data_IF_627985379899
#
_entry.id   IF_627985379899
#
_cell.length_a   1.000
_cell.length_b   1.000
_cell.length_c   1.000
_cell.angle_alpha   90.00
_cell.angle_beta   90.00
_cell.angle_gamma   90.00
#
_symmetry.space_group_name_H-M   'P 1'
#
loop_
_entity.id
_entity.type
_entity.pdbx_description
1 polymer ?
#
# COMPACT_ATOMS: atom_id res chain seq x y z
N UNK A 1 -53.29 -14.41 -14.16
CA UNK A 1 -51.45 -13.37 -13.89
C UNK A 1 -50.69 -14.87 -14.86
N UNK A 2 -50.75 -14.17 -15.85
CA UNK A 2 -49.92 -14.74 -16.85
C UNK A 2 -47.98 -14.67 -16.35
N UNK A 3 -47.64 -15.53 -17.00
CA UNK A 3 -46.17 -16.28 -16.07
C UNK A 3 -45.05 -15.35 -16.41
N UNK A 4 -45.15 -14.31 -17.00
CA UNK A 4 -44.58 -13.28 -17.28
C UNK A 4 -44.50 -12.39 -16.02
N UNK A 5 -45.37 -12.04 -14.99
CA UNK A 5 -44.91 -11.38 -13.60
C UNK A 5 -44.03 -11.94 -13.23
N UNK A 6 -43.62 -13.29 -12.73
CA UNK A 6 -42.71 -13.68 -11.62
C UNK A 6 -41.13 -14.41 -12.37
N UNK A 7 -40.64 -13.24 -13.34
CA UNK A 7 -39.39 -13.44 -13.32
C UNK A 7 -39.18 -12.24 -13.41
N UNK A 8 -39.97 -10.94 -13.23
CA UNK A 8 -39.36 -9.70 -12.87
C UNK A 8 -38.97 -9.35 -11.85
N UNK A 9 -38.91 -9.51 -10.72
CA UNK A 9 -38.76 -9.14 -9.64
C UNK A 9 -37.24 -9.54 -9.71
N UNK A 10 -36.23 -11.02 -10.11
CA UNK A 10 -35.20 -10.79 -10.02
C UNK A 10 -34.06 -9.94 -11.04
N UNK A 11 -34.97 -9.84 -12.08
CA UNK A 11 -34.20 -9.19 -13.11
C UNK A 11 -34.11 -7.45 -12.48
N UNK A 12 -35.27 -6.68 -11.67
CA UNK A 12 -35.29 -5.38 -11.09
C UNK A 12 -34.08 -5.55 -9.46
N UNK A 13 -33.98 -6.62 -9.37
CA UNK A 13 -32.70 -6.48 -8.23
C UNK A 13 -31.48 -6.70 -8.38
N UNK A 14 -31.27 -7.19 -10.07
CA UNK A 14 -29.71 -6.82 -10.37
C UNK A 14 -29.78 -5.84 -10.99
N UNK A 15 -30.93 -5.26 -11.75
CA UNK A 15 -30.78 -3.41 -12.14
C UNK A 15 -30.43 -2.30 -11.32
N UNK A 16 -31.14 -2.78 -9.63
CA UNK A 16 -30.78 -1.78 -8.96
C UNK A 16 -29.37 -2.65 -8.30
N UNK A 17 -28.68 -3.64 -8.38
CA UNK A 17 -27.04 -3.82 -7.45
C UNK A 17 -26.27 -3.28 -8.35
N UNK A 18 -26.86 -3.26 -9.89
CA UNK A 18 -25.80 -2.59 -11.01
C UNK A 18 -25.82 -0.99 -10.66
N UNK A 19 -26.85 -0.56 -10.56
CA UNK A 19 -26.61 1.00 -10.33
C UNK A 19 -25.95 1.59 -8.96
N UNK A 20 -26.18 0.54 -7.80
CA UNK A 20 -25.10 0.64 -6.78
C UNK A 20 -23.59 0.58 -6.90
N UNK A 21 -23.58 -0.80 -7.65
CA UNK A 21 -22.10 -0.39 -7.61
C UNK A 21 -21.77 0.64 -8.82
N UNK A 22 -22.08 0.66 -10.02
CA UNK A 22 -21.09 2.01 -10.23
C UNK A 22 -21.30 3.44 -9.79
N UNK A 23 -22.40 3.73 -9.04
CA UNK A 23 -22.50 4.83 -7.63
C UNK A 23 -20.91 4.76 -7.10
N UNK A 24 -20.88 3.03 -6.69
CA UNK A 24 -19.81 3.06 -5.59
C UNK A 24 -18.64 2.84 -6.59
N UNK A 25 -18.36 2.57 -7.76
CA UNK A 25 -17.35 2.98 -8.61
C UNK A 25 -16.87 4.33 -8.77
N UNK A 26 -18.08 5.29 -9.01
CA UNK A 26 -17.78 6.47 -9.06
C UNK A 26 -16.67 7.18 -7.98
N UNK A 27 -17.64 6.94 -6.62
CA UNK A 27 -16.93 7.33 -5.18
C UNK A 27 -15.89 6.84 -5.34
N UNK A 28 -15.40 5.45 -5.50
CA UNK A 28 -13.85 4.85 -5.64
C UNK A 28 -12.81 5.88 -6.12
N UNK A 29 -13.47 6.13 -7.58
CA UNK A 29 -12.94 6.65 -8.90
C UNK A 29 -12.16 8.15 -7.90
N UNK A 30 -13.42 8.85 -7.09
CA UNK A 30 -12.58 9.83 -6.62
C UNK A 30 -12.26 10.08 -5.53
N UNK A 31 -12.34 9.38 -4.43
CA UNK A 31 -11.15 8.84 -3.85
C UNK A 31 -9.95 8.42 -4.41
N UNK A 32 -9.73 7.60 -5.35
CA UNK A 32 -8.48 7.61 -6.21
C UNK A 32 -8.04 8.66 -6.71
N UNK A 33 -8.78 9.92 -7.15
CA UNK A 33 -7.65 10.87 -7.61
C UNK A 33 -8.08 11.91 -6.76
N UNK A 34 -8.34 12.09 -5.92
CA UNK A 34 -8.01 12.76 -4.22
C UNK A 34 -6.61 12.80 -3.94
N UNK A 35 -6.57 10.90 -3.48
CA UNK A 35 -5.26 10.52 -3.56
C UNK A 35 -3.97 10.73 -4.44
N UNK A 36 -4.27 10.60 -5.83
CA UNK A 36 -3.59 10.13 -6.73
C UNK A 36 -3.22 11.63 -7.31
N UNK A 37 -3.54 12.92 -6.82
CA UNK A 37 -3.44 14.08 -6.48
C UNK A 37 -2.68 14.81 -5.30
N UNK A 38 -2.79 13.96 -4.53
CA UNK A 38 -1.98 14.67 -3.16
C UNK A 38 -3.04 15.93 -2.68
N UNK A 39 -4.20 15.58 -2.88
CA UNK A 39 -5.53 16.12 -2.16
C UNK A 39 -5.51 16.24 -0.99
N UNK A 40 -6.05 17.24 -0.01
CA UNK A 40 -6.63 16.75 0.76
C UNK A 40 -8.00 15.94 1.36
N UNK A 41 -7.97 14.49 1.92
CA UNK A 41 -8.90 13.91 2.08
C UNK A 41 -10.14 15.19 2.41
N UNK A 42 -10.07 15.49 3.45
CA UNK A 42 -11.48 16.65 2.84
C UNK A 42 -11.82 17.08 1.52
N UNK A 43 -11.04 17.50 0.93
CA UNK A 43 -11.95 17.55 -0.37
C UNK A 43 -13.04 17.32 -0.95
N UNK A 44 -13.30 15.09 -0.07
CA UNK A 44 -13.83 14.76 -1.31
C UNK A 44 -15.33 15.10 -0.92
N UNK A 45 -15.87 15.33 -0.26
CA UNK A 45 -17.14 15.56 -0.01
C UNK A 45 -17.28 17.08 -0.82
N UNK A 46 -16.79 17.88 -0.71
CA UNK A 46 -17.04 19.18 -2.25
C UNK A 46 -17.14 18.66 -3.26
N UNK A 47 -16.07 17.88 -3.40
CA UNK A 47 -15.81 16.65 -4.84
C UNK A 47 -16.87 16.05 -5.84
N UNK A 48 -17.47 15.20 -4.23
CA UNK A 48 -19.15 14.58 -4.81
C UNK A 48 -20.31 15.24 -5.01
N UNK A 49 -20.30 16.39 -4.28
CA UNK A 49 -21.31 17.83 -3.97
C UNK A 49 -21.44 18.26 -5.33
N UNK A 50 -19.86 18.37 -5.70
CA UNK A 50 -20.09 19.27 -7.22
C UNK A 50 -20.04 18.51 -8.62
N UNK A 51 -19.82 17.01 -8.24
CA UNK A 51 -20.13 15.79 -9.16
C UNK A 51 -21.74 15.95 -9.25
N UNK A 52 -22.41 15.93 -8.34
CA UNK A 52 -24.09 15.53 -8.49
C UNK A 52 -24.42 16.73 -9.12
N UNK A 53 -23.91 18.10 -8.66
CA UNK A 53 -24.23 18.99 -9.85
C UNK A 53 -24.17 19.11 -10.52
N UNK A 54 -23.42 18.42 -11.27
CA UNK A 54 -22.90 17.95 -12.94
C UNK A 54 -24.35 16.96 -13.45
N UNK A 55 -25.04 16.29 -12.41
CA UNK A 55 -25.90 15.31 -12.94
C UNK A 55 -25.33 13.93 -12.55
N UNK A 56 -24.38 13.76 -12.32
CA UNK A 56 -23.51 12.36 -11.99
C UNK A 56 -24.02 11.82 -10.62
N UNK A 57 -24.80 11.10 -10.44
CA UNK A 57 -25.36 9.92 -9.66
C UNK A 57 -23.77 9.33 -8.76
N UNK A 58 -23.92 10.36 -7.79
CA UNK A 58 -22.76 9.76 -6.74
C UNK A 58 -23.42 8.84 -5.27
N UNK A 59 -24.30 8.14 -5.73
CA UNK A 59 -25.26 7.20 -4.69
C UNK A 59 -25.85 8.09 -3.43
N UNK A 60 -25.90 7.52 -2.24
CA UNK A 60 -26.47 8.10 -1.23
C UNK A 60 -25.31 8.33 -0.14
N UNK A 61 -24.26 7.72 -0.27
CA UNK A 61 -22.90 7.64 0.77
C UNK A 61 -21.91 8.00 0.50
N UNK A 62 -20.98 7.39 1.37
CA UNK A 62 -19.33 7.41 1.36
C UNK A 62 -18.85 8.62 1.08
N UNK A 63 -19.23 9.83 1.23
CA UNK A 63 -19.01 10.69 0.80
C UNK A 63 -18.12 11.52 1.87
N UNK A 64 -18.27 10.93 3.06
CA UNK A 64 -17.23 11.53 4.08
C UNK A 64 -16.10 11.12 4.00
N UNK A 65 -14.88 12.51 5.05
CA UNK A 65 -13.53 12.17 4.88
C UNK A 65 -13.16 10.45 5.07
N UNK A 66 -13.96 10.45 6.43
CA UNK A 66 -13.84 8.73 6.71
C UNK A 66 -13.66 7.81 6.08
N UNK A 67 -15.14 7.84 5.27
CA UNK A 67 -14.88 6.93 4.40
C UNK A 67 -13.91 6.67 3.24
N UNK A 68 -13.78 8.38 2.65
CA UNK A 68 -12.41 8.46 2.00
C UNK A 68 -11.34 7.60 2.66
N UNK A 69 -10.82 7.86 3.83
CA UNK A 69 -9.68 7.73 4.05
C UNK A 69 -9.56 5.96 4.14
N UNK A 70 -10.64 5.29 4.80
CA UNK A 70 -11.08 3.69 4.25
C UNK A 70 -11.29 3.03 2.76
N UNK A 71 -11.92 4.02 2.25
CA UNK A 71 -11.53 3.44 0.41
C UNK A 71 -10.03 3.59 0.09
N UNK A 72 -9.32 4.91 0.57
CA UNK A 72 -8.10 4.75 0.02
C UNK A 72 -7.09 4.05 0.35
N UNK A 73 -7.30 3.76 1.68
CA UNK A 73 -6.03 2.76 2.49
C UNK A 73 -6.40 1.44 1.74
N UNK A 74 -8.01 0.62 1.74
CA UNK A 74 -8.15 -0.31 0.69
C UNK A 74 -7.61 -0.38 -0.24
N UNK A 75 -7.85 0.87 -1.56
CA UNK A 75 -7.18 0.86 -2.67
C UNK A 75 -5.46 0.82 -2.75
N UNK A 76 -5.07 1.33 -1.97
CA UNK A 76 -3.37 1.18 -2.02
C UNK A 76 -3.16 -0.37 -1.25
N UNK A 77 -3.72 -0.99 -0.06
CA UNK A 77 -3.42 -2.03 0.27
C UNK A 77 -3.51 -2.98 -0.92
N UNK A 78 -4.38 -3.16 -2.15
CA UNK A 78 -4.92 -3.96 -3.26
C UNK A 78 -3.75 -3.53 -4.40
N UNK A 79 -2.97 -2.43 -4.08
CA UNK A 79 -2.27 -2.12 -5.20
C UNK A 79 -1.18 -2.78 -4.93
N UNK A 80 -0.75 -2.11 -3.68
CA UNK A 80 0.59 -3.07 -3.06
C UNK A 80 0.57 -4.46 -2.78
N UNK A 81 -0.27 -4.93 -2.54
CA UNK A 81 -0.47 -6.55 -2.55
C UNK A 81 -0.31 -6.86 -4.33
N UNK A 82 -0.71 -6.30 -5.23
CA UNK A 82 -0.67 -7.03 -6.39
C UNK A 82 0.50 -6.66 -7.09
N UNK A 83 1.47 -5.46 -6.93
CA UNK A 83 2.59 -5.41 -7.06
C UNK A 83 3.79 -6.44 -5.96
N UNK A 84 3.56 -6.74 -5.14
CA UNK A 84 4.06 -7.39 -4.35
C UNK A 84 4.34 -8.87 -4.63
N UNK A 85 2.84 -9.32 -5.12
CA UNK A 85 2.53 -10.91 -5.81
C UNK A 85 3.54 -10.74 -7.22
N UNK A 86 3.24 -9.55 -8.16
CA UNK A 86 4.37 -9.46 -9.36
C UNK A 86 5.47 -9.77 -9.03
N UNK A 87 6.08 -8.72 -8.56
CA UNK A 87 7.61 -8.68 -8.19
C UNK A 87 7.94 -10.93 -7.72
N UNK A 88 7.15 -10.86 -6.80
CA UNK A 88 7.44 -12.50 -6.42
C UNK A 88 7.04 -13.63 -7.27
N UNK A 89 6.02 -13.76 -8.45
CA UNK A 89 6.01 -14.26 -9.62
C UNK A 89 6.68 -13.96 -10.53
N UNK A 90 7.21 -12.70 -10.67
CA UNK A 90 8.00 -12.73 -11.91
C UNK A 90 9.48 -13.05 -11.47
N UNK A 91 9.87 -13.41 -10.00
CA UNK A 91 11.22 -13.36 -9.49
C UNK A 91 12.40 -12.65 -9.45
N UNK A 92 11.82 -11.69 -9.30
CA UNK A 92 12.19 -10.04 -9.48
C UNK A 92 13.26 -9.86 -8.42
N UNK A 93 14.28 -9.48 -8.83
CA UNK A 93 15.20 -8.75 -7.67
C UNK A 93 14.90 -7.82 -7.11
N UNK A 94 15.20 -7.11 -5.93
CA UNK A 94 14.61 -6.60 -5.16
C UNK A 94 16.01 -5.64 -4.41
N UNK A 95 15.87 -4.51 -4.58
CA UNK A 95 16.45 -3.50 -3.45
C UNK A 95 15.82 -2.85 -2.85
N UNK A 96 16.59 -3.02 -1.55
CA UNK A 96 15.77 -2.14 -0.14
C UNK A 96 16.51 -1.13 0.36
N UNK A 97 15.40 -0.14 0.38
CA UNK A 97 16.26 0.85 1.20
C UNK A 97 15.34 1.65 2.08
N UNK A 98 16.11 1.81 3.76
CA UNK A 98 14.91 2.27 4.39
C UNK A 98 15.96 3.34 5.23
N UNK A 99 14.27 4.18 5.92
CA UNK A 99 15.33 6.06 6.23
C UNK A 99 14.34 5.51 7.64
N UNK A 100 14.74 6.49 8.75
CA UNK A 100 14.43 6.30 9.84
C UNK A 100 13.83 7.85 10.05
N UNK A 101 12.54 8.26 10.59
CA UNK A 101 12.05 9.46 10.77
C UNK A 101 11.64 9.70 12.23
N UNK A 102 12.10 10.30 13.04
CA UNK A 102 11.66 11.09 14.90
C UNK A 102 10.42 12.04 14.37
N UNK A 103 9.40 11.59 14.73
CA UNK A 103 8.25 12.78 15.65
C UNK A 103 8.79 13.50 16.41
N UNK A 104 7.87 14.74 16.71
CA UNK A 104 8.33 15.47 18.03
C UNK A 104 7.65 14.80 19.06
N UNK A 105 7.54 14.10 19.47
CA UNK A 105 6.27 12.99 20.35
C UNK A 105 7.71 12.17 20.74
N UNK A 106 8.89 11.96 20.18
CA UNK A 106 9.82 10.83 20.35
C UNK A 106 9.30 9.35 19.76
N UNK A 107 8.63 9.44 18.73
CA UNK A 107 7.83 8.13 17.91
C UNK A 107 9.01 7.96 16.96
N UNK A 108 9.74 7.32 16.72
CA UNK A 108 10.60 6.56 15.82
C UNK A 108 9.52 5.78 14.80
N UNK A 109 9.90 6.60 13.64
CA UNK A 109 9.33 5.46 12.52
C UNK A 109 10.26 5.25 11.72
N UNK A 110 9.94 3.43 10.88
CA UNK A 110 11.12 2.97 9.35
C UNK A 110 10.31 3.43 8.41
N UNK A 111 10.65 3.99 7.97
CA UNK A 111 10.21 4.02 6.11
C UNK A 111 11.04 2.88 5.51
N UNK A 112 10.48 2.02 4.69
CA UNK A 112 10.49 1.39 4.15
C UNK A 112 10.13 1.07 2.33
N UNK A 113 10.91 1.56 1.52
CA UNK A 113 11.20 1.65 0.07
C UNK A 113 11.59 0.22 -0.34
N UNK A 114 10.93 0.04 -1.65
CA UNK A 114 11.36 -1.26 -2.15
C UNK A 114 11.56 -0.62 -3.92
N UNK A 115 12.66 -1.34 -4.16
CA UNK A 115 13.49 -0.66 -5.86
C UNK A 115 13.54 -2.33 -6.37
N UNK A 116 12.40 -2.66 -7.19
CA UNK A 116 12.02 -3.67 -7.92
C UNK A 116 11.77 -3.49 -8.98
N UNK A 117 12.18 -4.32 -10.39
CA UNK A 117 11.44 -4.39 -11.62
C UNK A 117 10.41 -5.05 -11.53
N UNK A 118 8.89 -4.24 -11.92
CA UNK A 118 7.87 -4.76 -11.78
C UNK A 118 7.30 -5.90 -13.29
N UNK A 119 8.28 -4.96 -14.48
CA UNK A 119 8.22 -5.82 -15.71
C UNK A 119 9.15 -6.37 -16.11
N UNK A 120 8.96 -7.10 -17.05
CA UNK A 120 10.44 -8.06 -16.97
C UNK A 120 11.62 -7.80 -18.09
N UNK A 121 10.95 -6.44 -19.11
CA UNK A 121 12.06 -5.69 -19.26
C UNK A 121 12.15 -3.85 -19.42
N UNK A 122 11.56 -3.75 -18.00
CA UNK A 122 11.02 -2.33 -17.67
C UNK A 122 12.09 -1.89 -16.94
N UNK A 123 12.64 -0.67 -16.49
CA UNK A 123 13.25 -0.25 -15.60
C UNK A 123 12.87 -0.27 -13.80
N UNK A 124 14.30 -0.08 -13.05
CA UNK A 124 13.66 -1.31 -11.34
C UNK A 124 12.86 0.41 -11.12
N UNK A 125 11.57 -0.05 -10.29
CA UNK A 125 11.15 1.25 -9.77
C UNK A 125 11.60 1.45 -8.41
N UNK A 126 11.70 3.06 -7.80
CA UNK A 126 11.19 2.93 -6.38
C UNK A 126 9.68 3.28 -5.72
N UNK A 127 9.53 2.11 -4.99
CA UNK A 127 8.23 2.09 -4.57
C UNK A 127 8.05 2.03 -2.89
N UNK A 128 7.42 3.01 -2.21
CA UNK A 128 7.08 2.97 -1.03
C UNK A 128 6.29 1.58 -0.64
N UNK A 129 6.79 0.87 0.09
CA UNK A 129 5.94 -0.36 0.78
C UNK A 129 5.16 0.48 2.09
N UNK A 130 6.07 0.50 3.12
CA UNK A 130 5.21 0.13 4.37
C UNK A 130 5.88 1.72 5.19
N UNK A 131 5.29 2.20 5.91
CA UNK A 131 5.76 2.73 7.35
C UNK A 131 5.62 1.89 8.62
N UNK A 132 6.66 2.01 9.65
CA UNK A 132 6.44 0.97 10.55
C UNK A 132 6.71 1.76 11.68
N UNK A 133 6.30 1.76 12.65
CA UNK A 133 6.30 2.80 14.20
C UNK A 133 7.26 1.72 15.07
N UNK A 134 7.98 2.15 15.23
CA UNK A 134 9.31 1.66 16.60
C UNK A 134 9.17 2.03 17.97
N UNK A 135 8.65 1.30 18.20
CA UNK A 135 8.23 1.05 20.12
C UNK A 135 9.03 1.63 21.08
N UNK A 136 10.59 0.67 20.75
CA UNK A 136 11.79 0.91 21.42
C UNK A 136 12.91 1.81 21.14
N UNK A 137 12.91 2.97 20.86
CA UNK A 137 13.35 4.23 20.16
C UNK A 137 14.26 3.75 19.15
N UNK A 138 14.24 3.14 18.54
CA UNK A 138 14.91 2.32 16.83
C UNK A 138 16.13 1.56 17.35
N UNK A 139 16.42 0.66 18.18
CA UNK A 139 17.55 -0.09 18.51
C UNK A 139 17.71 -1.09 16.97
N UNK A 140 19.32 -1.52 16.36
CA UNK A 140 19.20 -2.00 15.62
C UNK A 140 18.79 -3.36 15.24
N UNK A 141 18.12 -4.01 16.61
CA UNK A 141 17.50 -5.43 16.32
C UNK A 141 16.25 -5.02 16.27
N UNK A 142 15.50 -3.77 16.75
CA UNK A 142 14.09 -3.95 16.88
C UNK A 142 13.62 -3.20 15.20
N UNK A 143 14.60 -2.29 14.17
CA UNK A 143 14.53 -1.91 12.88
C UNK A 143 14.58 -3.22 12.04
N UNK A 144 15.67 -4.36 12.30
CA UNK A 144 15.99 -5.69 11.46
C UNK A 144 14.92 -6.62 11.56
N UNK A 145 14.29 -6.56 13.21
CA UNK A 145 12.93 -7.36 13.21
C UNK A 145 11.74 -6.87 12.12
N UNK A 146 11.70 -5.31 12.59
CA UNK A 146 10.52 -4.50 12.12
C UNK A 146 10.38 -5.01 10.69
N UNK A 147 11.90 -4.60 9.98
CA UNK A 147 11.95 -5.05 8.57
C UNK A 147 11.61 -6.37 7.85
N UNK A 148 12.28 -7.25 8.74
CA UNK A 148 11.65 -8.95 8.26
C UNK A 148 10.35 -8.93 8.59
N UNK A 149 9.34 -8.92 9.62
CA UNK A 149 8.55 -9.13 9.44
C UNK A 149 7.67 -8.50 8.38
N UNK A 150 7.91 -6.85 7.89
CA UNK A 150 7.49 -5.80 7.49
C UNK A 150 7.14 -7.56 5.81
N UNK A 151 8.25 -7.03 5.38
CA UNK A 151 8.56 -8.24 4.39
C UNK A 151 8.04 -9.38 4.01
N UNK A 152 7.64 -10.16 5.54
CA UNK A 152 7.14 -11.49 5.56
C UNK A 152 5.49 -11.24 4.89
N UNK A 153 4.99 -9.94 5.40
CA UNK A 153 3.53 -9.29 5.74
C UNK A 153 3.33 -9.53 4.68
N UNK A 154 4.19 -8.77 3.28
CA UNK A 154 4.01 -8.07 2.03
C UNK A 154 4.30 -9.61 1.15
N UNK A 155 5.00 -10.90 1.62
CA UNK A 155 4.52 -11.89 0.99
C UNK A 155 6.57 -12.29 0.32
N UNK A 156 6.83 -11.51 0.54
CA UNK A 156 8.55 -11.67 0.79
C UNK A 156 9.35 -12.40 1.73
N UNK A 157 9.38 -13.90 1.98
CA UNK A 157 9.55 -15.12 2.99
C UNK A 157 10.94 -15.23 2.56
N UNK A 158 11.62 -15.99 3.34
CA UNK A 158 13.12 -15.80 3.80
C UNK A 158 13.47 -16.69 2.79
N UNK A 159 13.02 -17.80 1.83
CA UNK A 159 13.49 -18.44 0.93
C UNK A 159 13.06 -17.74 -0.85
N UNK A 160 12.80 -16.54 -0.55
CA UNK A 160 12.65 -15.20 -1.60
C UNK A 160 13.82 -14.56 -1.22
N UNK A 161 13.98 -13.76 -0.14
CA UNK A 161 15.08 -12.85 0.09
C UNK A 161 16.28 -13.30 0.14
N UNK A 162 16.55 -14.73 0.30
CA UNK A 162 17.96 -15.75 0.28
C UNK A 162 18.69 -15.45 -1.16
N UNK A 163 17.25 -15.75 -1.93
CA UNK A 163 17.85 -15.76 -3.71
C UNK A 163 18.04 -13.95 -4.47
N UNK A 164 16.87 -13.04 -4.02
CA UNK A 164 16.35 -12.26 -4.82
C UNK A 164 17.08 -10.74 -4.24
N UNK A 165 17.14 -10.56 -2.51
CA UNK A 165 17.70 -9.58 -2.16
C UNK A 165 19.04 -8.89 -2.89
N UNK A 166 19.18 -8.25 -3.55
CA UNK A 166 20.37 -7.84 -3.68
C UNK A 166 20.91 -6.71 -3.32
N UNK A 167 20.54 -6.01 -2.83
CA UNK A 167 21.04 -4.49 -2.49
C UNK A 167 20.01 -3.81 -0.96
N UNK A 168 20.90 -3.19 0.33
CA UNK A 168 20.35 -3.00 1.24
C UNK A 168 20.52 -1.57 1.44
N UNK A 169 19.82 -0.28 1.49
CA UNK A 169 20.61 0.69 1.56
C UNK A 169 19.56 1.80 2.74
N UNK A 170 20.30 2.43 3.63
CA UNK A 170 20.11 2.94 4.58
C UNK A 170 20.63 4.75 4.73
N UNK A 171 19.94 5.65 5.31
CA UNK A 171 20.87 6.82 6.03
C UNK A 171 21.94 5.95 6.57
N UNK A 172 22.59 7.53 7.08
CA UNK A 172 24.36 7.21 7.66
C UNK A 172 24.48 7.05 8.83
N UNK A 173 22.94 6.66 9.47
CA UNK A 173 23.22 6.54 10.89
C UNK A 173 23.81 5.72 11.26
N UNK A 174 24.34 5.60 12.79
CA UNK A 174 24.97 4.82 12.67
C UNK A 174 24.59 3.40 13.92
N UNK A 175 23.40 3.76 14.27
CA UNK A 175 22.26 2.65 14.54
C UNK A 175 22.00 1.90 13.04
N UNK A 176 21.86 2.06 11.45
CA UNK A 176 21.76 1.67 10.26
C UNK A 176 23.49 1.16 10.28
N UNK A 177 24.22 1.50 10.26
CA UNK A 177 25.24 1.26 9.43
C UNK A 177 26.33 0.82 10.48
N UNK A 178 26.32 0.64 11.43
CA UNK A 178 27.49 0.07 12.28
C UNK A 178 28.15 -1.10 11.99
N UNK A 179 29.51 -0.99 12.14
CA UNK A 179 30.25 -2.07 11.52
C UNK A 179 30.14 -3.57 12.78
N UNK A 180 29.76 -3.33 13.82
CA UNK A 180 29.94 -4.15 15.34
C UNK A 180 28.55 -4.83 15.70
N UNK A 181 27.13 -4.14 15.67
CA UNK A 181 26.16 -4.26 15.63
C UNK A 181 24.72 -3.65 15.20
N UNK A 182 25.18 -2.83 14.25
CA UNK A 182 24.13 -2.26 13.22
C UNK A 182 23.04 -2.79 12.45
N UNK A 183 22.21 -2.51 11.52
CA UNK A 183 20.97 -2.89 11.13
C UNK A 183 21.96 -3.76 9.74
N UNK A 184 22.66 -3.38 9.16
CA UNK A 184 23.73 -3.47 8.10
C UNK A 184 23.70 -5.05 8.27
N UNK A 185 24.85 -5.15 9.45
CA UNK A 185 25.59 -6.56 9.98
C UNK A 185 24.31 -7.48 10.66
N UNK A 186 23.44 -7.18 11.06
CA UNK A 186 22.19 -8.27 10.84
C UNK A 186 21.46 -8.66 9.85
N UNK A 187 21.25 -7.80 8.90
CA UNK A 187 20.92 -8.70 7.35
C UNK A 187 21.97 -9.45 6.63
N UNK A 188 23.23 -8.78 6.51
CA UNK A 188 24.02 -9.65 5.81
C UNK A 188 24.30 -11.12 6.98
N UNK A 189 23.93 -11.36 8.02
CA UNK A 189 24.06 -12.60 8.93
C UNK A 189 23.03 -13.36 8.20
N UNK A 190 21.85 -12.84 8.22
CA UNK A 190 20.61 -13.05 7.97
C UNK A 190 20.86 -13.98 6.03
N UNK A 191 21.18 -12.70 5.38
CA UNK A 191 21.39 -13.12 3.69
C UNK A 191 22.85 -12.53 3.31
N UNK A 192 24.00 -13.67 3.36
CA UNK A 192 25.15 -13.43 2.92
C UNK A 192 25.44 -13.06 1.69
N UNK A 193 25.15 -13.06 1.32
CA UNK A 193 24.64 -12.96 -0.53
C UNK A 193 24.72 -11.18 -0.86
N UNK A 194 24.45 -10.50 0.57
CA UNK A 194 24.28 -9.08 -0.03
C UNK A 194 26.29 -8.58 0.03
#
# INVERSE_FOLDING_TARGET
>A
MTQQEKNSMPAYVDVMNSKYLDSTKRVFSTCYYISKNDRPLGDHQGLADLQSQNEIDMGIGLHSRFSATAIIDHIAHDMRSTICKTIKQNQGKISILIDESCTISDISTLIIYLNAQLETSGEPQFLFLDLVELTNGGSAKEIHSALVACLKRHTFDMDYLQKHFIVFTSDGVCVLTGRKSGVMELIVKDFPKL
#
